data_IF_221773686641
#
_entry.id   IF_221773686641
#
_cell.length_a   1.000
_cell.length_b   1.000
_cell.length_c   1.000
_cell.angle_alpha   90.00
_cell.angle_beta   90.00
_cell.angle_gamma   90.00
#
_symmetry.space_group_name_H-M   'P 1'
#
loop_
_entity.id
_entity.type
_entity.pdbx_description
1 polymer ?
#
# COMPACT_ATOMS: atom_id res chain seq x y z
N UNK A 1 24.54 29.43 -53.40
CA UNK A 1 24.64 29.46 -51.63
C UNK A 1 23.73 30.00 -51.07
N UNK A 2 22.90 30.45 -50.88
CA UNK A 2 22.23 31.03 -50.29
C UNK A 2 20.69 30.46 -49.48
N UNK A 3 20.18 28.90 -50.50
CA UNK A 3 19.71 27.83 -49.83
C UNK A 3 19.92 27.16 -49.45
N UNK A 4 21.19 26.73 -48.74
CA UNK A 4 21.85 25.70 -47.99
C UNK A 4 21.92 26.62 -46.67
N UNK A 5 21.90 28.05 -46.49
CA UNK A 5 22.13 29.06 -45.15
C UNK A 5 20.64 28.78 -44.37
N UNK A 6 19.13 28.69 -45.31
CA UNK A 6 18.28 28.76 -44.86
C UNK A 6 17.88 27.27 -43.99
N UNK A 7 18.46 26.25 -45.18
CA UNK A 7 18.18 24.99 -44.28
C UNK A 7 18.69 24.69 -42.93
N UNK A 8 20.22 25.69 -43.18
CA UNK A 8 21.15 25.49 -41.53
C UNK A 8 20.79 26.22 -40.49
N UNK A 9 19.52 27.04 -40.68
CA UNK A 9 18.79 28.42 -39.68
C UNK A 9 17.56 27.31 -39.01
N UNK A 10 16.91 26.45 -40.31
CA UNK A 10 15.91 26.02 -39.51
C UNK A 10 16.01 24.93 -38.81
N UNK A 11 16.77 24.05 -38.90
CA UNK A 11 17.92 22.84 -37.90
C UNK A 11 18.08 23.74 -36.76
N UNK A 12 18.54 24.44 -36.39
CA UNK A 12 18.73 25.06 -35.16
C UNK A 12 17.65 25.42 -34.30
N UNK A 13 16.25 25.79 -34.87
CA UNK A 13 15.52 26.21 -34.11
C UNK A 13 14.33 25.12 -33.75
N UNK A 14 14.91 23.78 -33.94
CA UNK A 14 13.93 22.35 -33.63
C UNK A 14 14.20 21.85 -31.89
N UNK A 15 15.68 21.85 -31.16
CA UNK A 15 15.80 21.51 -30.07
C UNK A 15 15.50 22.32 -29.38
N UNK A 16 15.08 23.89 -29.43
CA UNK A 16 14.40 24.42 -28.23
C UNK A 16 13.12 24.32 -27.36
N UNK A 17 12.80 23.49 -28.54
CA UNK A 17 11.20 22.86 -28.28
C UNK A 17 11.31 22.31 -26.91
N UNK A 18 12.34 21.26 -27.39
CA UNK A 18 12.18 20.09 -26.00
C UNK A 18 12.02 19.98 -25.22
N UNK A 19 12.10 21.18 -24.28
CA UNK A 19 12.86 21.49 -22.59
C UNK A 19 11.44 21.91 -21.82
N UNK A 20 10.79 22.72 -22.71
CA UNK A 20 9.55 23.49 -22.31
C UNK A 20 8.19 22.34 -21.61
N UNK A 21 8.43 20.77 -22.24
CA UNK A 21 7.59 19.49 -22.05
C UNK A 21 7.98 19.21 -20.82
N UNK A 22 8.91 19.69 -19.96
CA UNK A 22 9.39 18.71 -18.88
C UNK A 22 8.55 20.03 -17.42
N UNK A 23 7.61 19.91 -17.85
CA UNK A 23 6.80 20.06 -16.71
C UNK A 23 6.79 19.96 -15.30
N UNK A 24 7.89 19.51 -14.48
CA UNK A 24 7.56 18.58 -12.98
C UNK A 24 6.07 19.12 -12.50
N UNK A 25 5.14 17.97 -12.84
CA UNK A 25 3.79 18.04 -11.83
C UNK A 25 4.50 17.86 -10.63
N UNK A 26 4.31 19.22 -9.69
CA UNK A 26 4.99 18.98 -8.46
C UNK A 26 3.38 18.21 -7.96
N UNK A 27 3.25 16.79 -7.51
CA UNK A 27 2.70 16.38 -6.75
C UNK A 27 3.40 16.70 -5.48
N UNK A 28 2.36 17.88 -5.28
CA UNK A 28 1.94 18.00 -3.54
C UNK A 28 1.81 17.00 -3.14
N UNK A 29 2.49 16.09 -2.02
CA UNK A 29 2.27 14.74 -1.27
C UNK A 29 1.03 15.26 -0.62
N UNK A 30 -0.40 14.74 -0.79
CA UNK A 30 -1.30 15.21 -0.44
C UNK A 30 -1.03 15.00 1.53
N UNK A 31 -1.54 16.12 2.24
CA UNK A 31 -1.04 15.94 3.78
C UNK A 31 -0.98 15.10 4.76
N UNK A 32 -0.29 14.54 5.47
CA UNK A 32 -0.18 13.23 6.16
C UNK A 32 -1.66 13.02 6.72
N UNK A 33 -2.23 12.12 6.45
CA UNK A 33 -3.76 11.51 7.03
C UNK A 33 -3.60 11.85 8.94
N UNK A 34 -4.26 13.27 8.93
CA UNK A 34 -4.38 13.52 10.48
C UNK A 34 -4.71 12.95 11.53
N UNK A 35 -4.57 12.13 12.37
CA UNK A 35 -4.40 11.16 13.53
C UNK A 35 -5.49 10.89 13.78
N UNK A 36 -6.60 11.65 13.29
CA UNK A 36 -7.98 11.32 14.45
C UNK A 36 -8.99 10.55 14.17
N UNK A 37 -9.07 9.61 13.69
CA UNK A 37 -9.83 8.24 13.49
C UNK A 37 -9.45 6.78 13.03
N UNK A 38 -8.60 6.53 12.56
CA UNK A 38 -8.42 4.79 12.39
C UNK A 38 -8.13 4.60 13.15
N UNK A 39 -9.23 3.52 13.99
CA UNK A 39 -8.50 2.31 15.21
C UNK A 39 -8.41 1.08 14.25
N UNK A 40 -8.67 0.69 13.49
CA UNK A 40 -8.80 -0.77 12.66
C UNK A 40 -7.79 -0.21 11.66
N UNK A 41 -7.25 -1.46 11.47
CA UNK A 41 -6.35 -1.91 10.29
C UNK A 41 -6.66 -3.60 9.84
N UNK A 42 -6.25 -3.99 8.63
CA UNK A 42 -6.57 -4.89 7.96
C UNK A 42 -5.15 -5.44 7.17
N UNK A 43 -5.32 -6.90 7.05
CA UNK A 43 -4.92 -7.42 6.16
C UNK A 43 -5.40 -8.56 5.29
N UNK A 44 -5.28 -8.76 3.80
CA UNK A 44 -5.86 -9.47 3.28
C UNK A 44 -5.34 -11.02 3.37
N UNK A 45 -6.17 -11.88 3.29
CA UNK A 45 -6.11 -13.45 3.04
C UNK A 45 -6.31 -13.96 1.61
N UNK A 46 -5.43 -14.98 0.80
CA UNK A 46 -5.38 -15.32 0.10
C UNK A 46 -6.65 -16.48 -0.18
N UNK A 47 -7.50 -16.72 0.74
CA UNK A 47 -8.36 -17.57 0.94
C UNK A 47 -9.35 -17.19 1.80
N UNK A 48 -10.82 -17.78 1.74
CA UNK A 48 -11.74 -17.21 3.30
C UNK A 48 -11.48 -18.24 4.19
N UNK A 49 -10.70 -17.27 5.60
CA UNK A 49 -10.40 -18.17 6.62
C UNK A 49 -11.87 -18.61 7.79
N UNK A 50 -11.30 -19.55 7.97
CA UNK A 50 -12.63 -19.61 9.24
C UNK A 50 -12.27 -19.55 10.58
N UNK A 51 -11.33 -19.32 11.32
CA UNK A 51 -10.78 -19.37 12.42
C UNK A 51 -9.48 -18.45 12.28
N UNK A 52 -8.91 -17.44 12.91
CA UNK A 52 -7.65 -16.82 13.48
C UNK A 52 -7.15 -18.03 14.94
N UNK A 53 -6.11 -18.65 14.82
CA UNK A 53 -5.19 -19.45 15.85
C UNK A 53 -4.66 -18.25 16.45
N UNK A 54 -3.72 -17.48 15.80
CA UNK A 54 -3.32 -16.76 16.83
C UNK A 54 -2.53 -15.16 16.05
N UNK A 55 -2.75 -14.26 16.51
CA UNK A 55 -1.97 -12.96 16.11
C UNK A 55 -1.68 -12.15 17.13
N UNK A 56 -0.22 -11.66 16.85
CA UNK A 56 0.43 -11.20 17.56
C UNK A 56 1.89 -10.20 16.36
N UNK A 57 2.28 -9.22 16.97
CA UNK A 57 3.75 -8.58 16.39
C UNK A 57 4.73 -9.92 16.21
N UNK A 58 5.59 -9.30 15.58
CA UNK A 58 7.21 -10.05 15.26
C UNK A 58 7.69 -10.42 16.85
N UNK A 59 8.04 -9.48 18.13
CA UNK A 59 8.18 -9.75 19.32
C UNK A 59 7.25 -10.55 19.89
N UNK A 60 5.90 -10.95 19.45
CA UNK A 60 5.32 -12.08 20.63
C UNK A 60 4.25 -11.13 21.08
N UNK A 61 4.28 -9.64 21.22
CA UNK A 61 3.24 -9.39 21.62
C UNK A 61 1.38 -9.53 21.07
N UNK A 62 0.71 -9.78 21.46
CA UNK A 62 -0.67 -10.33 21.14
C UNK A 62 -1.69 -8.61 20.31
N UNK A 63 -2.18 -9.09 19.47
CA UNK A 63 -2.94 -8.58 18.67
C UNK A 63 -4.67 -8.57 18.96
N UNK A 64 -5.46 -8.03 19.03
CA UNK A 64 -6.82 -8.14 18.59
C UNK A 64 -7.20 -8.26 16.90
N UNK A 65 -8.01 -9.14 16.90
CA UNK A 65 -8.57 -9.14 15.70
C UNK A 65 -9.41 -9.97 15.19
N UNK A 66 -10.21 -10.09 14.18
CA UNK A 66 -11.81 -10.57 13.90
C UNK A 66 -11.21 -11.09 12.44
N UNK A 67 -12.30 -11.77 12.02
CA UNK A 67 -12.17 -12.24 10.44
C UNK A 67 -13.56 -11.44 10.00
N UNK A 68 -13.41 -10.86 9.00
CA UNK A 68 -14.38 -10.22 8.07
C UNK A 68 -15.82 -10.93 7.83
N UNK A 69 -16.92 -10.81 7.40
CA UNK A 69 -18.09 -11.90 7.45
C UNK A 69 -17.62 -12.87 6.02
N UNK A 70 -16.77 -12.28 4.87
CA UNK A 70 -16.31 -13.15 3.76
C UNK A 70 -15.03 -13.95 4.19
N UNK A 71 -14.84 -13.81 5.34
CA UNK A 71 -13.13 -14.54 5.91
C UNK A 71 -12.20 -14.15 4.87
N UNK A 72 -12.53 -12.80 4.40
CA UNK A 72 -10.99 -13.05 3.49
C UNK A 72 -10.01 -11.49 3.77
N UNK A 73 -10.73 -10.81 5.54
CA UNK A 73 -10.00 -9.79 5.58
C UNK A 73 -9.97 -10.14 7.63
N UNK A 74 -8.70 -10.21 7.80
CA UNK A 74 -8.81 -10.11 9.30
C UNK A 74 -8.71 -8.08 9.90
N UNK A 75 -9.49 -8.23 10.49
CA UNK A 75 -9.71 -6.62 11.02
C UNK A 75 -8.81 -6.66 12.27
N UNK A 76 -8.02 -5.57 12.81
CA UNK A 76 -7.04 -5.39 13.41
C UNK A 76 -7.35 -3.82 14.76
N UNK A 77 -7.69 -4.21 15.95
CA UNK A 77 -8.09 -2.99 16.38
C UNK A 77 -7.03 -2.39 17.41
N UNK A 78 -5.95 -3.09 17.61
CA UNK A 78 -5.11 -2.33 18.67
C UNK A 78 -3.56 -2.53 17.60
N UNK A 79 -3.48 -2.51 16.86
CA UNK A 79 -2.48 -2.22 15.87
C UNK A 79 -1.64 -0.92 15.76
N UNK A 80 -0.63 -0.62 16.16
CA UNK A 80 0.20 0.68 16.05
C UNK A 80 1.26 1.00 15.44
N UNK A 81 1.03 0.15 14.47
CA UNK A 81 2.34 0.27 12.79
C UNK A 81 3.74 0.21 13.90
N UNK A 82 4.35 0.26 15.03
CA UNK A 82 5.32 0.15 15.72
C UNK A 82 6.27 -1.17 14.48
N UNK A 83 5.73 -2.08 14.40
CA UNK A 83 6.19 -3.53 13.44
C UNK A 83 5.11 -4.17 12.95
N UNK A 84 6.42 -5.09 12.12
CA UNK A 84 5.11 -6.59 11.48
C UNK A 84 4.44 -7.49 12.38
N UNK A 85 3.40 -8.40 11.48
CA UNK A 85 2.85 -8.94 12.31
C UNK A 85 3.28 -10.87 12.09
N UNK A 86 2.92 -11.64 12.56
CA UNK A 86 2.54 -13.00 12.85
C UNK A 86 0.94 -13.37 12.73
N UNK A 87 0.12 -13.91 12.07
CA UNK A 87 -0.91 -14.73 12.11
C UNK A 87 -0.96 -16.31 11.73
N UNK A 88 -1.45 -16.87 12.38
CA UNK A 88 -1.91 -18.45 12.50
C UNK A 88 -3.18 -18.30 12.07
N UNK A 89 -3.99 -18.55 11.14
CA UNK A 89 -5.28 -19.09 10.63
C UNK A 89 -5.25 -20.47 9.78
N UNK A 90 -6.62 -20.90 9.74
CA UNK A 90 -7.00 -22.04 9.95
C UNK A 90 -8.17 -21.29 8.69
N UNK A 91 -8.11 -22.09 7.25
CA UNK A 91 -8.76 -21.62 6.29
C UNK A 91 -10.25 -23.36 6.22
N UNK A 92 -11.03 -22.43 5.25
CA UNK A 92 -12.68 -22.97 5.58
C UNK A 92 -12.05 -24.79 4.48
N UNK A 93 -11.14 -25.14 3.87
CA UNK A 93 -10.54 -26.15 3.73
C UNK A 93 -9.68 -27.43 4.85
N UNK A 94 -10.06 -26.53 5.98
CA UNK A 94 -9.05 -27.13 7.17
C UNK A 94 -7.76 -26.96 6.66
N UNK A 95 -7.00 -26.53 5.50
CA UNK A 95 -5.42 -25.99 6.00
C UNK A 95 -4.93 -24.65 6.82
N UNK A 96 -3.53 -25.19 7.43
CA UNK A 96 -3.39 -24.06 8.81
C UNK A 96 -2.05 -23.12 8.14
N UNK A 97 -2.13 -21.92 8.14
CA UNK A 97 -1.07 -21.37 7.51
C UNK A 97 -0.24 -20.39 8.69
N UNK A 98 0.87 -20.45 8.57
CA UNK A 98 1.35 -19.00 9.54
C UNK A 98 1.67 -17.75 8.07
N UNK A 99 1.05 -16.86 8.59
CA UNK A 99 1.23 -15.35 7.42
C UNK A 99 1.91 -14.18 7.98
N UNK A 100 3.27 -13.81 7.70
CA UNK A 100 3.82 -12.42 8.16
C UNK A 100 3.88 -11.57 7.17
N UNK A 101 3.41 -10.42 7.81
CA UNK A 101 3.38 -9.11 7.00
C UNK A 101 4.07 -8.14 7.62
N UNK A 102 4.52 -7.37 6.80
CA UNK A 102 5.57 -6.18 7.55
C UNK A 102 4.40 -5.10 7.51
N UNK A 103 4.55 -3.81 8.22
CA UNK A 103 3.57 -2.76 8.10
C UNK A 103 2.89 -2.26 7.04
N UNK A 104 3.68 -2.36 5.88
CA UNK A 104 3.05 -1.77 4.27
C UNK A 104 1.98 -2.70 4.11
N UNK A 105 1.71 -3.69 4.44
CA UNK A 105 0.79 -4.74 3.89
C UNK A 105 -0.65 -4.48 4.63
N UNK A 106 -0.22 -3.90 5.97
CA UNK A 106 -1.31 -3.40 6.85
C UNK A 106 -2.06 -2.27 6.86
N UNK A 107 -3.41 -2.40 6.38
CA UNK A 107 -3.86 -0.97 5.80
C UNK A 107 -4.76 -0.59 6.39
N UNK A 108 -5.02 0.60 6.66
CA UNK A 108 -6.07 1.33 7.73
C UNK A 108 -7.28 1.17 7.15
N UNK A 109 -8.23 0.47 7.73
CA UNK A 109 -9.54 0.44 7.66
C UNK A 109 -10.47 1.42 8.63
N UNK A 110 -11.93 1.66 8.10
CA UNK A 110 -13.12 2.24 8.96
C UNK A 110 -14.17 0.86 9.11
N UNK A 111 -14.16 0.50 10.14
CA UNK A 111 -15.49 -0.30 10.13
C UNK A 111 -16.57 0.20 9.73
N UNK A 112 -17.25 -0.75 9.23
CA UNK A 112 -18.79 -0.43 8.35
C UNK A 112 -19.49 -0.37 10.05
#
# INVERSE_FOLDING_TARGET
MKKHLFLFLAALLLPAMAVLAQQSIGLTEPPPPTNDGVKFYQIYLEKPAQTIKSLQYKDGTPLNGELSEDGKRIIISNYDKRAGISVEVTYTDGQTEEIKRSPCFIDPVVPL
#
